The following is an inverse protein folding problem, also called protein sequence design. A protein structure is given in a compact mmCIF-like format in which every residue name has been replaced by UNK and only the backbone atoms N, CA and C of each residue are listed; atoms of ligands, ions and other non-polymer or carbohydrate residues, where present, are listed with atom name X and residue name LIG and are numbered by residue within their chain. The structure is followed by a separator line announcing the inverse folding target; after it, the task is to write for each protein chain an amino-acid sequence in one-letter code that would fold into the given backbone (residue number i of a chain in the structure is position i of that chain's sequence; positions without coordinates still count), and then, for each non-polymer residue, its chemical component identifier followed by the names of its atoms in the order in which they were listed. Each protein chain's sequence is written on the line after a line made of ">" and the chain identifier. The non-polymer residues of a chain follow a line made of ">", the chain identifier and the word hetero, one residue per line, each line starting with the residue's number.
data_IF_952143998384
#
_entry.id   IF_952143998384
#
_cell.length_a   1.000
_cell.length_b   1.000
_cell.length_c   1.000
_cell.angle_alpha   90.00
_cell.angle_beta   90.00
_cell.angle_gamma   90.00
#
_symmetry.space_group_name_H-M   'P 1'
#
loop_
_entity.id
_entity.type
_entity.pdbx_description
1 polymer ?
#
# COMPACT_ATOMS: atom_id res chain seq x y z
N UNK A 1 19.20 -0.83 -19.73
CA UNK A 1 19.21 -1.40 -18.91
C UNK A 1 18.20 -2.19 -17.95
N UNK A 2 17.88 -3.61 -18.23
CA UNK A 2 17.19 -4.30 -17.64
C UNK A 2 17.42 -4.61 -16.15
N UNK A 3 17.14 -3.76 -14.99
CA UNK A 3 17.60 -4.17 -13.71
C UNK A 3 16.48 -5.26 -12.87
N UNK A 4 16.60 -6.57 -13.16
CA UNK A 4 16.01 -7.42 -12.19
C UNK A 4 16.17 -7.11 -10.56
N UNK A 5 14.46 -7.92 -10.41
CA UNK A 5 13.86 -7.66 -9.06
C UNK A 5 14.49 -7.07 -7.76
N UNK A 6 13.93 -5.58 -7.95
CA UNK A 6 14.76 -5.09 -6.51
C UNK A 6 14.12 -5.90 -4.89
N UNK A 7 14.39 -6.90 -4.52
CA UNK A 7 14.55 -7.58 -3.73
C UNK A 7 15.77 -7.71 -2.80
N UNK A 8 16.02 -6.75 -1.46
CA UNK A 8 17.66 -7.29 -0.80
C UNK A 8 17.33 -7.78 0.42
N UNK A 9 17.38 -9.40 0.46
CA UNK A 9 17.61 -10.29 1.66
C UNK A 9 18.74 -9.59 2.20
N UNK A 10 18.69 -8.96 3.31
CA UNK A 10 20.00 -8.48 4.51
C UNK A 10 19.91 -8.88 5.26
N UNK A 11 21.27 -10.23 5.23
CA UNK A 11 21.09 -11.13 6.66
C UNK A 11 21.96 -10.43 7.46
N UNK A 12 21.20 -10.00 8.69
CA UNK A 12 22.01 -10.01 10.40
C UNK A 12 21.49 -10.88 10.86
N UNK A 13 22.19 -11.68 11.57
CA UNK A 13 22.22 -12.91 12.57
C UNK A 13 20.89 -13.94 12.31
N UNK A 14 21.19 -14.74 11.25
CA UNK A 14 20.01 -15.87 10.95
C UNK A 14 18.61 -15.12 10.45
N UNK A 15 18.46 -14.06 10.51
CA UNK A 15 16.90 -13.14 10.38
C UNK A 15 17.01 -12.62 9.21
N UNK A 16 16.01 -13.03 8.21
CA UNK A 16 15.78 -12.37 6.73
C UNK A 16 15.22 -11.39 6.82
N UNK A 17 15.80 -10.15 6.12
CA UNK A 17 14.85 -8.88 6.60
C UNK A 17 14.59 -8.65 4.84
N UNK A 18 13.38 -8.37 4.83
CA UNK A 18 12.99 -7.89 3.35
C UNK A 18 13.05 -6.20 3.59
N UNK A 19 13.67 -5.55 2.54
CA UNK A 19 13.72 -4.03 2.45
C UNK A 19 13.14 -3.74 1.30
N UNK A 20 11.90 -2.52 1.43
CA UNK A 20 11.57 -2.34 -0.14
C UNK A 20 11.37 -0.75 0.21
N UNK A 21 11.91 -0.28 -1.21
CA UNK A 21 12.08 1.47 -1.53
C UNK A 21 10.64 1.14 -1.96
N UNK A 22 9.90 2.58 -1.54
CA UNK A 22 8.49 2.45 -2.05
C UNK A 22 8.64 3.05 -3.17
N UNK A 23 9.53 4.65 -3.17
CA UNK A 23 9.99 5.14 -4.85
C UNK A 23 10.47 4.64 -5.94
N UNK A 24 10.76 3.42 -5.93
CA UNK A 24 10.89 2.21 -6.64
C UNK A 24 9.94 1.68 -6.89
N UNK A 25 8.96 1.60 -6.38
CA UNK A 25 7.95 0.60 -7.28
C UNK A 25 6.96 0.98 -7.91
N UNK A 26 7.23 1.05 -9.06
CA UNK A 26 6.42 1.18 -10.38
C UNK A 26 4.92 1.01 -9.74
N UNK A 27 4.17 1.92 -9.48
CA UNK A 27 2.61 1.82 -9.44
C UNK A 27 2.02 1.40 -10.98
N UNK A 28 0.77 0.68 -10.99
CA UNK A 28 -0.43 0.64 -11.70
C UNK A 28 -1.76 1.09 -11.61
N UNK A 29 -2.45 2.16 -12.30
CA UNK A 29 -3.80 2.50 -11.80
C UNK A 29 -4.45 1.25 -11.80
N UNK A 30 -5.51 1.08 -10.57
CA UNK A 30 -6.06 -0.17 -10.48
C UNK A 30 -7.44 -0.08 -11.76
N UNK A 31 -8.21 -0.71 -11.20
CA UNK A 31 -9.67 -0.92 -12.28
C UNK A 31 -10.54 1.03 -11.75
N UNK A 32 -9.36 1.53 -10.61
CA UNK A 32 -10.25 2.63 -10.33
C UNK A 32 -9.30 3.69 -10.38
N UNK A 33 -8.64 3.87 -11.43
CA UNK A 33 -7.91 5.07 -11.67
C UNK A 33 -6.89 5.53 -10.54
N UNK A 34 -6.73 5.07 -9.54
CA UNK A 34 -5.96 5.28 -7.90
C UNK A 34 -4.86 3.94 -8.74
N UNK A 35 -3.31 5.21 -8.41
CA UNK A 35 -1.86 4.39 -8.11
C UNK A 35 -1.88 3.51 -6.85
N UNK A 36 -1.77 1.95 -7.21
CA UNK A 36 -1.63 1.28 -5.76
C UNK A 36 -0.31 0.63 -6.65
N UNK A 37 0.58 0.46 -5.67
CA UNK A 37 1.77 0.04 -5.15
C UNK A 37 1.66 -1.31 -4.45
N UNK A 38 1.71 -2.46 -5.27
CA UNK A 38 2.15 -3.62 -4.45
C UNK A 38 3.30 -3.81 -3.61
N UNK A 39 3.78 -3.71 -2.17
CA UNK A 39 5.26 -3.39 -1.60
C UNK A 39 5.24 -4.80 -1.01
N UNK A 40 4.28 -5.35 -0.67
CA UNK A 40 4.48 -7.00 -0.20
C UNK A 40 3.09 -7.81 -0.31
N UNK A 41 3.37 -9.46 0.03
CA UNK A 41 2.68 -10.04 -0.33
C UNK A 41 2.98 -11.34 -0.02
N UNK A 42 2.77 -12.28 0.69
CA UNK A 42 2.74 -13.65 1.13
C UNK A 42 1.57 -14.10 1.74
N UNK A 43 1.00 -15.19 1.98
CA UNK A 43 0.20 -16.10 2.76
C UNK A 43 -0.78 -15.77 3.36
N UNK A 44 -0.23 -15.02 4.28
CA UNK A 44 -0.67 -14.08 5.78
C UNK A 44 -1.18 -12.86 5.60
N UNK A 45 -0.03 -11.86 4.45
CA UNK A 45 -0.45 -10.51 4.61
C UNK A 45 -0.25 -10.14 3.60
N UNK A 46 -0.83 -8.65 2.71
CA UNK A 46 -0.49 -7.78 1.45
C UNK A 46 -0.30 -6.77 1.96
N UNK A 47 0.61 -6.34 1.98
CA UNK A 47 0.84 -4.54 1.82
C UNK A 47 0.54 -3.99 0.72
N UNK A 48 -0.05 -2.81 0.52
CA UNK A 48 -0.41 -2.21 -0.63
C UNK A 48 -0.03 -0.35 0.07
N UNK A 49 0.46 0.32 -1.44
CA UNK A 49 0.45 1.58 -0.60
C UNK A 49 -0.22 1.98 -1.70
N UNK A 50 -0.99 3.23 -1.36
CA UNK A 50 -1.88 3.97 -2.48
C UNK A 50 -1.18 5.32 -2.56
N UNK A 51 -1.37 5.85 -3.85
CA UNK A 51 -0.93 6.88 -4.34
C UNK A 51 -2.31 7.87 -4.66
N UNK A 52 -2.88 8.87 -3.82
CA UNK A 52 -3.81 9.10 -3.92
C UNK A 52 -4.15 10.69 -4.30
N UNK A 53 -4.39 10.65 -5.61
CA UNK A 53 -4.45 12.85 -5.83
C UNK A 53 -5.52 13.33 -5.39
N UNK A 54 -5.78 14.92 -5.55
CA UNK A 54 -6.63 15.64 -4.59
C UNK A 54 -8.14 15.01 -5.80
N UNK A 55 -9.03 14.43 -5.41
CA UNK A 55 -10.47 13.84 -5.72
C UNK A 55 -10.41 12.75 -6.08
N UNK A 56 -8.94 11.75 -6.12
CA UNK A 56 -9.19 10.19 -5.91
C UNK A 56 -10.20 10.03 -4.73
N UNK A 57 -10.71 8.54 -4.74
CA UNK A 57 -11.27 8.17 -4.20
C UNK A 57 -11.34 6.50 -3.97
N UNK A 58 -11.49 5.75 -3.07
CA UNK A 58 -11.37 4.32 -2.95
C UNK A 58 -13.16 4.13 -2.88
N UNK A 59 -13.96 3.97 -3.52
CA UNK A 59 -15.08 3.31 -3.68
C UNK A 59 -15.37 2.62 -2.23
N UNK A 60 -16.47 3.07 -1.85
CA UNK A 60 -17.39 2.27 -0.80
C UNK A 60 -17.28 0.39 -1.18
N UNK A 61 -16.76 -0.44 -0.24
CA UNK A 61 -16.74 -2.17 -0.60
C UNK A 61 -16.56 -2.57 0.56
N UNK A 62 -16.56 -4.19 0.72
CA UNK A 62 -16.42 -4.99 1.65
C UNK A 62 -15.25 -5.94 1.06
N UNK A 63 -15.05 -6.52 2.31
CA UNK A 63 -13.60 -7.47 1.55
C UNK A 63 -13.64 -8.64 2.73
N UNK A 64 -13.54 -10.12 2.77
CA UNK A 64 -13.92 -10.81 3.23
C UNK A 64 -12.61 -10.81 4.10
N UNK A 65 -11.46 -10.10 4.69
CA UNK A 65 -10.24 -9.83 5.31
C UNK A 65 -9.82 -8.71 6.38
N UNK A 66 -9.10 -8.62 7.21
CA UNK A 66 -9.02 -7.82 7.75
C UNK A 66 -8.01 -6.75 7.11
N UNK A 67 -8.22 -5.19 7.30
CA UNK A 67 -7.97 -4.30 6.88
C UNK A 67 -7.45 -3.63 8.00
N UNK A 68 -6.05 -2.64 7.86
CA UNK A 68 -5.49 -1.57 8.76
C UNK A 68 -5.15 -0.10 7.63
N UNK A 69 -5.62 0.68 7.98
CA UNK A 69 -4.76 1.79 7.02
C UNK A 69 -3.82 2.45 7.91
N UNK A 70 -2.71 3.15 7.17
CA UNK A 70 -1.71 3.48 7.82
C UNK A 70 -1.55 4.74 6.80
N UNK A 71 -1.43 6.34 7.42
CA UNK A 71 -1.37 7.56 6.58
C UNK A 71 -0.35 7.75 6.55
N UNK A 72 0.51 7.86 5.66
CA UNK A 72 2.20 7.95 5.51
C UNK A 72 2.50 9.52 5.55
N UNK A 73 1.24 10.36 4.76
CA UNK A 73 1.16 11.94 4.70
C UNK A 73 0.27 11.86 4.07
N UNK A 74 -0.17 13.79 3.75
CA UNK A 74 -1.01 14.13 3.33
C UNK A 74 -2.49 14.09 3.96
N UNK A 75 -3.59 14.47 3.40
CA UNK A 75 -4.79 14.40 4.19
C UNK A 75 -6.17 14.31 3.58
N UNK A 76 -7.10 13.67 4.15
CA UNK A 76 -8.44 13.07 3.27
C UNK A 76 -9.36 12.65 4.64
N UNK A 77 -10.38 11.89 4.07
CA UNK A 77 -11.28 11.64 4.89
C UNK A 77 -11.43 10.22 4.77
N UNK A 78 -11.58 9.12 5.65
CA UNK A 78 -11.97 7.98 5.87
C UNK A 78 -13.18 7.31 6.44
N UNK A 79 -13.62 6.86 5.75
CA UNK A 79 -14.81 6.26 5.74
C UNK A 79 -14.68 4.84 5.96
N UNK A 80 -15.31 3.98 7.38
CA UNK A 80 -15.70 2.76 7.88
C UNK A 80 -16.74 2.58 8.61
N UNK A 81 -17.58 1.60 7.61
CA UNK A 81 -18.49 1.29 8.46
C UNK A 81 -19.72 2.74 8.93
N UNK A 82 -19.82 3.17 10.03
CA UNK A 82 -20.60 4.14 9.99
C UNK A 82 -19.98 5.29 11.04
N UNK A 83 -18.56 4.93 10.70
CA UNK A 83 -17.87 6.11 11.35
C UNK A 83 -16.65 6.78 9.91
N UNK A 84 -17.04 8.06 10.61
CA UNK A 84 -15.92 9.00 9.34
C UNK A 84 -15.12 9.66 10.00
N UNK A 85 -13.90 9.73 9.66
CA UNK A 85 -12.88 10.47 10.51
C UNK A 85 -12.06 11.51 9.45
N UNK A 86 -11.65 12.71 9.19
CA UNK A 86 -10.79 13.47 8.65
C UNK A 86 -9.82 13.21 9.09
N UNK A 87 -8.41 13.41 8.24
CA UNK A 87 -7.32 12.96 8.41
C UNK A 87 -6.00 14.26 8.09
N UNK A 88 -5.91 15.17 9.76
CA UNK A 88 -5.35 16.41 9.14
C UNK A 88 -3.89 16.34 8.77
#
# INVERSE_FOLDING_TARGET
>A
MRCDSVRKNLSQEGKIIEVTRVDEIGGKPNKRGVIAKKLHKNEDVQIMNLDLSPGDEVPRHSVPVNVFFYVVSGRGTIIIGKVCKKLI
#
